data_IF_559739564195
#
_entry.id   IF_559739564195
#
_cell.length_a   1.000
_cell.length_b   1.000
_cell.length_c   1.000
_cell.angle_alpha   90.00
_cell.angle_beta   90.00
_cell.angle_gamma   90.00
#
_symmetry.space_group_name_H-M   'P 1'
#
loop_
_entity.id
_entity.type
_entity.pdbx_description
1 polymer ?
#
# COMPACT_ATOMS: atom_id res chain seq x y z
N UNK A 1 -11.52 -0.37 17.56
CA UNK A 1 -11.01 1.25 17.90
C UNK A 1 -11.52 2.10 16.67
N UNK A 2 -12.57 3.05 16.99
CA UNK A 2 -12.81 3.71 15.57
C UNK A 2 -12.19 5.40 15.90
N UNK A 3 -11.59 5.85 14.68
CA UNK A 3 -10.98 6.73 14.07
C UNK A 3 -11.80 7.69 13.92
N UNK A 4 -11.28 8.68 14.35
CA UNK A 4 -12.21 10.07 13.88
C UNK A 4 -11.75 11.17 12.72
N UNK A 5 -12.52 10.71 11.81
CA UNK A 5 -12.68 11.34 10.22
C UNK A 5 -12.07 13.01 11.12
N UNK A 6 -10.93 13.23 10.04
CA UNK A 6 -10.72 14.99 10.39
C UNK A 6 -11.78 15.91 9.67
N UNK A 7 -11.69 16.44 9.94
CA UNK A 7 -12.61 18.29 9.31
C UNK A 7 -11.93 18.63 8.00
N UNK A 8 -12.47 19.37 7.41
CA UNK A 8 -12.10 20.54 6.16
C UNK A 8 -10.97 21.27 6.59
N UNK A 9 -11.23 21.73 7.84
CA UNK A 9 -10.00 23.20 8.01
C UNK A 9 -8.85 21.92 8.75
N UNK A 10 -9.23 20.76 9.41
CA UNK A 10 -7.34 19.85 9.60
C UNK A 10 -6.75 19.55 9.00
N UNK A 11 -7.93 18.86 7.71
CA UNK A 11 -6.91 18.67 6.02
C UNK A 11 -6.10 19.74 5.68
N UNK A 12 -6.79 21.00 5.66
CA UNK A 12 -5.86 22.16 5.21
C UNK A 12 -4.86 22.20 6.63
N UNK A 13 -4.86 22.59 7.77
CA UNK A 13 -3.82 22.62 8.78
C UNK A 13 -2.81 21.76 8.10
N UNK A 14 -3.37 20.19 7.75
CA UNK A 14 -2.28 19.41 7.28
C UNK A 14 -1.10 19.86 6.32
N UNK A 15 -2.16 19.77 5.49
CA UNK A 15 -1.69 20.08 4.27
C UNK A 15 -0.37 21.81 4.12
N UNK A 16 -0.87 22.63 4.58
CA UNK A 16 0.09 23.49 4.94
C UNK A 16 1.01 23.63 5.67
N UNK A 17 0.77 22.63 6.70
CA UNK A 17 2.47 21.67 7.87
C UNK A 17 3.15 21.07 6.97
N UNK A 18 2.50 20.86 5.25
CA UNK A 18 3.58 20.44 4.61
C UNK A 18 4.05 21.22 3.07
N UNK A 19 3.75 22.50 3.11
CA UNK A 19 4.01 23.25 2.18
C UNK A 19 3.16 22.83 0.94
N UNK A 20 1.73 22.42 1.19
CA UNK A 20 0.31 21.98 0.02
C UNK A 20 -0.32 23.19 0.64
N UNK A 21 -0.94 23.73 -0.64
CA UNK A 21 -1.93 24.52 -0.89
C UNK A 21 -2.88 23.75 -1.46
N UNK A 22 -4.00 23.21 -0.52
CA UNK A 22 -5.38 22.72 -1.11
C UNK A 22 -6.53 23.45 -1.91
N UNK A 23 -7.05 23.28 -2.59
CA UNK A 23 -8.15 24.22 -3.03
C UNK A 23 -9.63 22.98 -2.38
N UNK A 24 -10.36 24.39 -2.90
CA UNK A 24 -12.00 22.65 -1.78
C UNK A 24 -12.33 21.67 -2.26
N UNK A 25 -11.95 21.34 -4.12
CA UNK A 25 -12.30 20.41 -4.50
C UNK A 25 -11.53 19.30 -4.12
N UNK A 26 -9.95 19.52 -3.64
CA UNK A 26 -8.75 18.54 -3.92
C UNK A 26 -8.84 18.03 -1.80
N UNK A 27 -9.78 18.85 -0.87
CA UNK A 27 -10.30 18.75 0.52
C UNK A 27 -10.94 18.15 0.41
N UNK A 28 -12.21 17.88 -0.17
CA UNK A 28 -12.63 16.80 -0.57
C UNK A 28 -12.92 15.75 -1.04
N UNK A 29 -12.22 15.49 -1.77
CA UNK A 29 -11.15 14.55 -2.71
C UNK A 29 -10.33 13.61 -1.39
N UNK A 30 -9.35 14.64 -0.56
CA UNK A 30 -8.40 14.02 0.43
C UNK A 30 -9.71 13.15 1.96
N UNK A 31 -10.77 13.98 2.25
CA UNK A 31 -11.76 13.52 2.83
C UNK A 31 -12.33 11.99 2.41
N UNK A 32 -12.38 11.91 1.04
CA UNK A 32 -12.73 10.51 0.72
C UNK A 32 -11.81 9.84 0.78
N UNK A 33 -10.33 9.88 0.71
CA UNK A 33 -9.46 9.01 0.61
C UNK A 33 -9.01 8.74 2.57
N UNK A 34 -9.15 9.48 2.89
CA UNK A 34 -8.84 9.78 4.32
C UNK A 34 -9.59 8.77 5.07
N UNK A 35 -10.91 8.90 4.86
CA UNK A 35 -12.16 8.31 5.17
C UNK A 35 -11.92 6.83 4.66
N UNK A 36 -11.84 6.50 3.78
CA UNK A 36 -11.60 5.27 3.46
C UNK A 36 -10.28 4.13 4.02
N UNK A 37 -9.20 5.11 3.94
CA UNK A 37 -7.87 4.75 4.45
C UNK A 37 -8.32 4.28 6.23
N UNK A 38 -8.82 5.04 6.78
CA UNK A 38 -9.49 5.04 8.62
C UNK A 38 -9.89 4.17 8.43
N UNK A 39 -11.43 3.84 7.50
CA UNK A 39 -12.14 2.51 7.94
C UNK A 39 -11.31 1.21 7.43
N UNK A 40 -10.23 1.30 6.75
CA UNK A 40 -9.73 -0.02 6.77
C UNK A 40 -8.35 -0.19 8.08
N UNK A 41 -8.33 0.68 8.68
CA UNK A 41 -7.57 0.54 9.72
C UNK A 41 -8.25 0.23 10.89
N UNK A 42 -9.46 0.89 11.28
CA UNK A 42 -10.29 0.22 12.03
C UNK A 42 -10.74 -1.37 11.71
N UNK A 43 -10.85 -1.74 10.25
CA UNK A 43 -11.25 -3.28 10.32
C UNK A 43 -9.82 -3.65 10.51
N UNK A 44 -8.22 -3.72 10.19
CA UNK A 44 -7.62 -4.32 10.60
C UNK A 44 -7.48 -3.89 12.06
N UNK A 45 -7.76 -2.97 12.95
CA UNK A 45 -7.40 -3.16 14.29
C UNK A 45 -8.93 -4.41 14.94
N UNK A 46 -9.83 -4.12 14.31
CA UNK A 46 -10.81 -5.31 15.18
C UNK A 46 -10.23 -6.99 14.35
N UNK A 47 -9.38 -7.23 13.97
CA UNK A 47 -9.39 -8.35 13.50
C UNK A 47 -8.89 -9.07 14.83
N UNK A 48 -8.76 -10.49 15.37
CA UNK A 48 -8.08 -11.07 16.23
C UNK A 48 -6.73 -11.34 16.05
N UNK A 49 -5.75 -11.35 16.89
CA UNK A 49 -4.69 -11.69 16.75
C UNK A 49 -4.07 -13.05 15.59
N UNK A 50 -3.28 -13.66 14.75
CA UNK A 50 -3.31 -14.54 14.62
C UNK A 50 -2.90 -15.42 15.16
N UNK A 51 -3.37 -16.48 15.33
CA UNK A 51 -2.96 -17.91 16.40
C UNK A 51 -1.61 -18.30 15.97
N UNK A 52 -1.13 -17.91 14.69
CA UNK A 52 0.20 -18.71 14.26
C UNK A 52 1.27 -16.96 14.12
N UNK A 53 2.59 -17.29 14.35
CA UNK A 53 3.13 -16.18 14.66
C UNK A 53 3.88 -16.28 13.04
N UNK A 54 3.71 -14.72 12.35
CA UNK A 54 4.55 -14.71 11.15
C UNK A 54 6.00 -15.24 11.08
N UNK A 55 5.77 -16.15 9.86
CA UNK A 55 7.02 -17.09 9.24
C UNK A 55 8.15 -16.02 8.57
N UNK A 56 9.48 -16.34 9.38
CA UNK A 56 10.37 -15.61 8.20
C UNK A 56 10.39 -16.26 6.96
N UNK A 57 9.76 -15.90 5.91
CA UNK A 57 10.37 -17.06 4.52
C UNK A 57 11.86 -16.44 3.88
N UNK A 58 12.80 -17.78 4.47
CA UNK A 58 14.19 -18.11 3.98
C UNK A 58 13.58 -18.46 2.68
N UNK A 59 13.65 -17.21 1.38
CA UNK A 59 13.79 -17.22 0.32
C UNK A 59 15.43 -18.16 -0.09
N UNK A 60 15.41 -19.41 -0.05
CA UNK A 60 16.28 -20.21 -0.69
C UNK A 60 17.26 -19.32 -1.92
N UNK A 61 18.12 -20.01 -1.92
CA UNK A 61 19.34 -19.25 -3.46
C UNK A 61 18.01 -20.12 -4.34
N UNK A 62 17.39 -19.41 -5.32
CA UNK A 62 17.18 -20.01 -6.18
C UNK A 62 17.82 -20.05 -7.43
N UNK A 63 18.16 -21.15 -7.59
CA UNK A 63 19.15 -22.16 -8.71
C UNK A 63 18.64 -21.63 -9.94
N UNK A 64 19.46 -20.59 -10.63
CA UNK A 64 19.05 -20.23 -12.15
C UNK A 64 18.44 -21.15 -12.84
N UNK A 65 17.25 -21.35 -12.85
CA UNK A 65 16.48 -22.37 -13.67
C UNK A 65 17.34 -22.40 -15.02
N UNK A 66 17.50 -23.62 -15.38
CA UNK A 66 18.25 -24.09 -16.84
C UNK A 66 17.94 -22.88 -17.79
N UNK A 67 18.99 -22.19 -18.29
CA UNK A 67 18.96 -21.48 -19.39
C UNK A 67 18.82 -22.35 -20.58
N UNK A 68 18.02 -22.65 -21.58
CA UNK A 68 18.53 -23.58 -22.77
C UNK A 68 19.92 -22.72 -23.39
N UNK A 69 20.34 -23.51 -24.26
CA UNK A 69 21.67 -22.98 -25.21
C UNK A 69 20.64 -22.30 -25.99
N UNK A 70 21.66 -21.95 -27.51
CA UNK A 70 21.07 -21.54 -28.50
C UNK A 70 20.59 -22.65 -29.74
N UNK A 71 20.89 -23.75 -29.19
CA UNK A 71 20.56 -24.94 -29.82
C UNK A 71 18.76 -25.35 -29.14
N UNK A 72 18.72 -25.16 -28.34
CA UNK A 72 17.38 -25.21 -27.72
C UNK A 72 16.59 -24.38 -27.40
N UNK A 73 16.48 -23.11 -27.91
CA UNK A 73 16.05 -21.90 -27.97
C UNK A 73 15.54 -21.60 -29.93
N UNK A 74 15.13 -22.53 -30.27
CA UNK A 74 14.98 -21.92 -31.68
C UNK A 74 14.11 -20.86 -32.41
N UNK A 75 13.90 -19.62 -31.50
CA UNK A 75 13.41 -18.46 -32.24
C UNK A 75 14.40 -17.70 -31.78
N UNK A 76 15.36 -17.39 -31.52
CA UNK A 76 16.89 -16.84 -31.52
C UNK A 76 17.63 -16.56 -32.46
N UNK A 77 16.87 -16.52 -34.41
CA UNK A 77 17.37 -15.90 -35.23
C UNK A 77 16.98 -14.55 -35.73
N UNK A 78 17.89 -13.91 -35.66
CA UNK A 78 18.09 -13.05 -36.79
C UNK A 78 16.99 -12.03 -36.88
#
# INVERSE_FOLDING_TARGET
>A
MIFRKPSASELRDVAANLNIDLTDEEVEEFRELVGLTLDDLETIHSLPEPAVAPEELAYGDRSPTYRPDDEENPTTSG
#
